data_IF_216854704158
#
_entry.id   IF_216854704158
#
_cell.length_a   1.000
_cell.length_b   1.000
_cell.length_c   1.000
_cell.angle_alpha   90.00
_cell.angle_beta   90.00
_cell.angle_gamma   90.00
#
_symmetry.space_group_name_H-M   'P 1'
#
loop_
_entity.id
_entity.type
_entity.pdbx_description
1 polymer ?
#
# COMPACT_ATOMS: atom_id res chain seq x y z
N UNK A 1 -11.33 30.65 -4.38
CA UNK A 1 -10.44 29.46 -4.01
C UNK A 1 -9.45 29.23 -2.59
N UNK A 2 -9.88 29.46 -1.43
CA UNK A 2 -9.64 29.54 -0.40
C UNK A 2 -7.81 29.17 -0.13
N UNK A 3 -7.09 29.34 -0.25
CA UNK A 3 -5.40 28.68 -0.02
C UNK A 3 -5.67 27.87 1.54
N UNK A 4 -5.29 26.83 1.12
CA UNK A 4 -4.90 25.82 2.33
C UNK A 4 -4.27 26.66 3.05
N UNK A 5 -4.14 26.23 4.96
CA UNK A 5 -3.60 27.20 5.85
C UNK A 5 -1.90 25.97 5.94
N UNK A 6 -1.33 27.75 6.26
CA UNK A 6 0.35 26.83 5.55
C UNK A 6 0.85 26.05 6.19
N UNK A 7 0.14 25.23 7.59
CA UNK A 7 -0.04 24.16 8.52
C UNK A 7 -0.36 23.12 7.85
N UNK A 8 -0.97 23.03 7.14
CA UNK A 8 -1.41 21.43 5.84
C UNK A 8 -0.13 21.33 4.94
N UNK A 9 -0.05 22.70 4.11
CA UNK A 9 0.80 22.94 2.81
C UNK A 9 2.27 22.11 3.55
N UNK A 10 2.50 22.48 4.65
CA UNK A 10 3.90 21.74 5.31
C UNK A 10 3.71 20.37 5.89
N UNK A 11 2.62 20.00 6.82
CA UNK A 11 2.49 18.63 6.44
C UNK A 11 2.44 17.69 5.55
N UNK A 12 1.66 18.30 4.63
CA UNK A 12 1.15 17.20 3.32
C UNK A 12 2.95 17.61 2.05
N UNK A 13 3.76 18.10 2.78
CA UNK A 13 4.75 18.42 1.48
C UNK A 13 5.23 16.69 1.57
N UNK A 14 5.71 16.03 2.29
CA UNK A 14 6.11 15.01 2.05
C UNK A 14 5.12 13.46 2.08
N UNK A 15 3.83 13.83 2.22
CA UNK A 15 2.81 12.78 2.17
C UNK A 15 2.61 12.14 0.61
N UNK A 16 2.35 10.62 0.38
CA UNK A 16 2.21 9.97 -0.17
C UNK A 16 0.93 9.74 -0.65
N UNK A 17 0.48 9.61 -1.82
CA UNK A 17 -1.26 8.94 -2.48
C UNK A 17 -0.32 7.64 -3.08
N UNK A 18 -0.65 6.86 -2.70
CA UNK A 18 -0.45 4.89 -2.80
C UNK A 18 -1.86 5.00 -3.97
N UNK A 19 -2.26 4.78 -4.47
CA UNK A 19 -3.57 3.99 -5.38
C UNK A 19 -2.93 2.48 -5.89
N UNK A 20 -3.73 1.55 -5.89
CA UNK A 20 -3.53 -0.08 -5.93
C UNK A 20 -4.87 -0.40 -6.57
N UNK A 21 -4.56 -1.35 -7.55
CA UNK A 21 -5.55 -2.51 -8.10
C UNK A 21 -5.04 -3.57 -6.77
N UNK A 22 -7.05 -4.44 -6.86
CA UNK A 22 -6.68 -5.30 -6.15
C UNK A 22 -7.41 -6.55 -7.03
N UNK A 23 -6.42 -7.69 -6.84
CA UNK A 23 -7.04 -8.86 -8.18
C UNK A 23 -6.77 -9.84 -7.41
N UNK A 24 -7.98 -10.59 -6.94
CA UNK A 24 -9.11 -10.72 -6.91
C UNK A 24 -9.27 -9.78 -6.00
N UNK A 25 -11.09 -9.22 -6.45
CA UNK A 25 -11.30 -8.27 -5.43
C UNK A 25 -11.79 -8.85 -4.15
N UNK A 26 -11.99 -8.17 -2.53
CA UNK A 26 -12.11 -8.51 -1.54
C UNK A 26 -13.61 -9.13 -1.92
N UNK A 27 -14.04 -10.02 -1.56
CA UNK A 27 -15.77 -10.97 -1.61
C UNK A 27 -16.60 -10.39 -0.06
N UNK A 28 -16.18 -10.15 0.53
CA UNK A 28 -16.80 -10.02 1.90
C UNK A 28 -16.17 -8.67 2.46
N UNK A 29 -16.99 -7.91 3.69
CA UNK A 29 -16.65 -7.22 4.24
C UNK A 29 -15.38 -7.29 5.47
N UNK A 30 -15.41 -8.41 6.05
CA UNK A 30 -14.34 -8.88 7.14
C UNK A 30 -13.10 -9.03 5.86
N UNK A 31 -12.96 -9.51 4.62
CA UNK A 31 -12.09 -9.44 4.19
C UNK A 31 -11.30 -7.94 3.42
N UNK A 32 -12.45 -7.66 3.24
CA UNK A 32 -11.98 -6.06 2.67
C UNK A 32 -11.53 -5.08 4.47
N UNK A 33 -11.79 -5.64 5.49
CA UNK A 33 -11.54 -4.62 6.71
C UNK A 33 -9.99 -5.40 7.16
N UNK A 34 -9.55 -6.55 6.54
CA UNK A 34 -8.42 -6.71 7.08
C UNK A 34 -7.27 -6.68 6.18
N UNK A 35 -7.51 -6.40 4.79
CA UNK A 35 -6.90 -5.69 3.92
C UNK A 35 -6.61 -4.35 4.30
N UNK A 36 -7.61 -3.19 4.84
CA UNK A 36 -7.52 -1.86 5.06
C UNK A 36 -6.68 -1.89 6.31
N UNK A 37 -7.01 -2.77 7.25
CA UNK A 37 -6.06 -2.53 8.60
C UNK A 37 -4.82 -3.07 8.47
N UNK A 38 -3.94 -3.74 7.60
CA UNK A 38 -3.63 -4.40 7.10
C UNK A 38 -2.40 -2.93 6.30
N UNK A 39 -2.96 -2.63 5.52
CA UNK A 39 -2.59 -1.39 4.97
C UNK A 39 -2.25 -0.46 5.38
N UNK A 40 -2.96 0.18 6.70
CA UNK A 40 -3.03 1.33 7.69
C UNK A 40 -2.08 1.12 8.50
N UNK A 41 -1.16 0.42 8.67
CA UNK A 41 -0.52 -0.67 9.59
C UNK A 41 0.84 0.07 9.04
N UNK A 42 1.13 0.41 7.81
CA UNK A 42 2.30 0.52 6.91
C UNK A 42 2.77 2.01 7.31
N UNK A 43 1.85 3.44 7.73
CA UNK A 43 2.13 4.60 7.46
C UNK A 43 1.10 5.32 8.65
N UNK A 44 0.82 6.06 9.16
CA UNK A 44 0.10 7.28 9.44
C UNK A 44 -1.02 7.35 8.04
N UNK A 45 -2.29 7.31 8.29
CA UNK A 45 -3.03 7.68 6.73
C UNK A 45 -4.16 8.71 7.44
N UNK A 46 -3.99 9.60 6.20
CA UNK A 46 -4.87 10.86 6.22
C UNK A 46 -6.57 10.79 5.41
N UNK A 47 -5.95 9.97 4.79
CA UNK A 47 -7.37 9.60 3.73
C UNK A 47 -7.31 8.09 3.13
N UNK A 48 -8.66 7.29 3.57
CA UNK A 48 -8.11 5.90 2.70
C UNK A 48 -9.69 6.32 2.21
N UNK A 49 -9.70 5.39 0.97
CA UNK A 49 -10.99 5.09 0.69
C UNK A 49 -10.99 3.76 -0.68
N UNK A 50 -11.73 3.22 -1.17
CA UNK A 50 -11.65 2.01 -1.85
C UNK A 50 -13.15 2.33 -2.70
N UNK A 51 -12.59 1.27 -4.11
CA UNK A 51 -13.86 1.39 -4.48
C UNK A 51 -15.01 0.94 -4.20
N UNK A 52 -16.09 1.43 -3.76
CA UNK A 52 -17.23 0.87 -2.73
C UNK A 52 -17.99 -0.34 -3.38
N UNK A 53 -18.00 -1.61 -2.38
CA UNK A 53 -18.52 -2.86 -2.73
C UNK A 53 -19.93 -2.63 -2.78
N UNK A 54 -20.40 -1.50 -3.01
CA UNK A 54 -22.36 -1.38 -2.44
C UNK A 54 -22.54 -1.91 -3.64
N UNK A 55 -23.80 -3.12 -4.02
CA UNK A 55 -24.51 -3.22 -4.68
C UNK A 55 -24.98 -2.12 -5.98
N UNK A 56 -24.72 -0.83 -6.25
CA UNK A 56 -25.31 0.13 -7.07
C UNK A 56 -24.39 0.22 -8.06
N UNK A 57 -23.17 -0.60 -8.31
CA UNK A 57 -22.75 -0.27 -9.55
C UNK A 57 -21.71 -1.90 -10.09
N UNK A 58 -21.94 -2.79 -10.09
CA UNK A 58 -21.48 -4.17 -10.27
C UNK A 58 -20.45 -3.89 -11.79
N UNK A 59 -21.17 -3.23 -12.54
CA UNK A 59 -20.77 -2.50 -14.14
C UNK A 59 -19.18 -2.10 -13.77
N UNK A 60 -19.32 -0.92 -12.94
CA UNK A 60 -18.17 -0.33 -12.40
C UNK A 60 -17.04 -1.07 -11.75
N UNK A 61 -17.50 -2.47 -10.99
CA UNK A 61 -16.41 -3.12 -10.60
C UNK A 61 -15.63 -4.18 -11.95
N UNK A 62 -16.43 -4.38 -12.60
CA UNK A 62 -15.99 -5.19 -13.91
C UNK A 62 -15.32 -4.44 -15.35
N UNK A 63 -15.58 -2.98 -15.04
CA UNK A 63 -15.07 -1.87 -16.01
C UNK A 63 -13.74 -1.66 -15.96
N UNK A 64 -13.14 -1.23 -14.38
CA UNK A 64 -12.36 -0.15 -13.40
C UNK A 64 -11.32 -1.06 -13.17
N UNK A 65 -12.39 -2.46 -11.80
CA UNK A 65 -11.37 -3.08 -11.14
C UNK A 65 -11.73 -2.61 -9.45
N UNK A 66 -11.09 -3.38 -8.47
CA UNK A 66 -11.35 -2.73 -7.17
C UNK A 66 -9.65 -2.08 -7.02
N UNK A 67 -10.11 -0.56 -6.43
CA UNK A 67 -9.10 0.50 -6.30
C UNK A 67 -9.39 0.49 -4.75
N UNK A 68 -7.99 0.67 -4.39
CA UNK A 68 -7.98 1.24 -2.87
C UNK A 68 -6.62 2.70 -3.17
N UNK A 69 -7.37 3.93 -2.62
CA UNK A 69 -6.83 4.56 -2.56
C UNK A 69 -6.21 5.53 -1.33
N UNK A 70 -4.80 5.55 -0.70
CA UNK A 70 -4.36 6.36 0.62
C UNK A 70 -3.62 7.28 0.36
N UNK A 71 -3.90 8.12 1.26
CA UNK A 71 -2.87 9.19 1.38
C UNK A 71 -2.34 9.41 2.61
N UNK A 72 -1.14 8.87 3.00
CA UNK A 72 0.19 8.61 3.57
C UNK A 72 0.26 9.85 4.42
N UNK A 73 0.92 9.96 5.20
CA UNK A 73 1.91 10.72 5.74
C UNK A 73 3.11 10.06 6.71
N UNK A 74 4.06 9.80 6.11
CA UNK A 74 4.95 8.55 6.71
C UNK A 74 5.81 9.27 7.02
N UNK A 75 5.99 10.73 7.70
CA UNK A 75 6.83 11.35 8.31
C UNK A 75 6.27 12.01 9.88
N UNK A 76 5.39 11.53 9.74
CA UNK A 76 4.35 11.94 11.30
C UNK A 76 3.68 11.01 11.70
N UNK A 77 3.68 10.30 12.99
CA UNK A 77 3.17 9.26 14.03
C UNK A 77 1.66 9.58 13.88
N UNK A 78 0.96 10.91 13.86
CA UNK A 78 -0.67 11.29 13.61
C UNK A 78 -1.11 11.61 12.33
N UNK A 79 -2.27 11.11 12.29
CA UNK A 79 -2.83 12.24 11.03
C UNK A 79 -3.33 13.77 11.36
N UNK A 80 -3.04 14.90 10.25
CA UNK A 80 -3.16 16.10 10.71
C UNK A 80 -4.44 16.33 10.85
N UNK A 81 -5.88 14.99 10.12
CA UNK A 81 -7.50 15.61 10.47
C UNK A 81 -7.76 14.52 12.13
N UNK A 82 -6.49 14.15 13.14
CA UNK A 82 -6.76 13.66 14.34
C UNK A 82 -7.69 14.35 15.28
N UNK A 83 -8.94 14.11 16.00
CA UNK A 83 -9.46 15.08 16.76
C UNK A 83 -8.80 15.86 17.68
N UNK A 84 -7.70 14.53 18.33
CA UNK A 84 -6.55 15.11 19.84
C UNK A 84 -5.63 15.27 19.54
N UNK A 85 -5.31 16.39 17.81
CA UNK A 85 -4.03 17.09 17.63
C UNK A 85 -4.20 18.36 18.99
N UNK A 86 -3.41 18.31 19.68
CA UNK A 86 -3.27 19.91 20.30
C UNK A 86 -2.66 20.55 18.99
N UNK A 87 -2.95 22.47 19.77
CA UNK A 87 -2.35 23.24 18.64
C UNK A 87 -1.17 23.52 18.61
N UNK A 88 0.04 22.90 17.46
CA UNK A 88 0.98 23.32 17.59
C UNK A 88 1.98 22.37 17.57
N UNK A 89 1.80 20.64 17.42
CA UNK A 89 2.52 19.87 17.47
C UNK A 89 3.12 19.09 16.36
N UNK A 90 2.85 20.24 14.84
CA UNK A 90 3.92 19.97 14.14
C UNK A 90 4.85 21.31 14.28
N UNK A 91 6.13 20.92 14.36
CA UNK A 91 7.32 21.66 14.88
C UNK A 91 7.88 22.20 13.43
N UNK A 92 8.28 23.42 13.42
CA UNK A 92 8.44 24.30 12.29
C UNK A 92 9.99 23.49 11.75
N UNK A 93 9.56 23.40 10.28
CA UNK A 93 10.61 22.26 9.43
C UNK A 93 11.73 23.05 9.85
N UNK A 94 12.71 22.72 10.63
CA UNK A 94 13.98 23.09 10.21
C UNK A 94 14.67 22.22 8.96
N UNK A 95 15.79 22.65 8.51
CA UNK A 95 16.70 21.81 7.50
C UNK A 95 16.96 20.68 7.30
N UNK A 96 17.77 20.14 8.64
CA UNK A 96 17.56 18.54 9.49
C UNK A 96 16.21 17.67 8.99
N UNK A 97 15.26 18.33 9.66
CA UNK A 97 13.75 18.02 9.36
C UNK A 97 13.58 17.80 7.99
N UNK A 98 13.82 18.43 6.84
CA UNK A 98 13.49 18.33 5.52
C UNK A 98 14.48 16.80 4.91
N UNK A 99 15.50 16.74 4.98
CA UNK A 99 16.23 15.91 4.74
C UNK A 99 15.68 14.96 5.41
N UNK A 100 15.68 14.56 6.52
CA UNK A 100 15.01 13.34 6.92
C UNK A 100 13.61 12.99 6.92
N UNK A 101 12.41 14.01 6.35
CA UNK A 101 11.24 13.81 5.98
C UNK A 101 11.52 13.54 4.13
N UNK A 102 12.44 14.26 3.61
CA UNK A 102 12.28 13.26 2.06
C UNK A 102 13.13 12.00 2.25
N UNK A 103 14.15 11.72 2.94
CA UNK A 103 14.63 10.05 3.22
C UNK A 103 13.23 9.14 3.89
N UNK A 104 12.75 9.28 4.70
CA UNK A 104 11.58 9.08 4.79
C UNK A 104 10.68 8.83 4.13
N UNK A 105 10.03 9.94 3.24
CA UNK A 105 8.91 9.49 1.93
C UNK A 105 10.12 8.91 1.22
N UNK A 106 11.23 8.84 0.48
CA UNK A 106 11.84 7.83 -0.29
C UNK A 106 11.64 6.39 0.33
N UNK A 107 12.44 6.30 1.43
CA UNK A 107 12.41 4.83 1.56
C UNK A 107 11.11 4.33 1.81
N UNK A 108 9.72 5.12 2.23
CA UNK A 108 8.55 4.79 2.03
C UNK A 108 7.34 4.35 0.50
N UNK A 109 7.91 5.19 -0.14
CA UNK A 109 7.89 4.83 -1.76
C UNK A 109 8.37 3.66 -2.18
N UNK A 110 9.91 3.40 -2.30
CA UNK A 110 10.48 1.87 -2.18
C UNK A 110 9.79 0.76 -1.24
N UNK A 111 9.09 0.86 -0.47
CA UNK A 111 8.52 0.32 0.33
C UNK A 111 7.45 -0.47 -0.27
N UNK A 112 6.15 0.51 -0.62
CA UNK A 112 5.19 0.67 -1.55
C UNK A 112 5.49 0.04 -2.72
N UNK A 113 6.29 0.14 -3.68
CA UNK A 113 6.93 -0.34 -4.66
C UNK A 113 7.24 -1.79 -4.58
N UNK A 114 7.83 -2.03 -3.76
CA UNK A 114 7.99 -3.67 -3.63
C UNK A 114 6.92 -4.52 -3.43
N UNK A 115 5.45 -3.81 -2.89
CA UNK A 115 4.30 -4.97 -2.75
C UNK A 115 3.73 -5.70 -3.54
N UNK A 116 3.98 -6.86 -2.99
CA UNK A 116 2.96 -7.76 -4.41
C UNK A 116 1.74 -8.02 -4.41
N UNK A 117 2.09 -9.05 -3.32
CA UNK A 117 0.47 -9.37 -2.78
C UNK A 117 0.14 -9.73 -1.00
N UNK A 118 -1.14 -9.69 -0.60
CA UNK A 118 -1.56 -10.33 0.57
C UNK A 118 -2.38 -11.56 0.73
N UNK A 119 -1.94 -12.37 1.61
CA UNK A 119 -2.83 -13.37 1.33
C UNK A 119 -4.98 -12.97 1.57
N UNK A 120 -5.65 -13.74 1.42
CA UNK A 120 -6.78 -13.60 1.34
C UNK A 120 -7.20 -14.16 2.85
N UNK A 121 -8.27 -13.29 3.61
CA UNK A 121 -8.70 -13.68 4.82
C UNK A 121 -9.02 -14.84 5.06
N UNK A 122 -10.35 -15.48 3.98
CA UNK A 122 -10.56 -16.51 4.24
C UNK A 122 -9.57 -17.85 4.23
N UNK A 123 -8.46 -17.56 3.46
CA UNK A 123 -7.52 -18.86 3.88
C UNK A 123 -6.60 -18.83 4.84
N UNK A 124 -7.14 -18.02 5.73
CA UNK A 124 -6.42 -17.33 6.95
C UNK A 124 -7.16 -17.85 8.24
N UNK A 125 -8.36 -17.53 8.53
CA UNK A 125 -9.36 -17.60 9.63
C UNK A 125 -9.10 -18.65 10.26
N UNK A 126 -9.24 -20.08 9.26
CA UNK A 126 -9.13 -21.13 10.04
C UNK A 126 -7.35 -22.01 10.22
N UNK A 127 -6.60 -21.16 9.68
CA UNK A 127 -5.28 -21.53 9.98
C UNK A 127 -4.58 -21.25 11.12
N UNK A 128 -4.89 -21.97 12.13
CA UNK A 128 -4.30 -22.28 13.25
C UNK A 128 -2.62 -21.53 13.72
N UNK A 129 -1.88 -22.34 12.94
CA UNK A 129 -0.47 -22.50 12.48
C UNK A 129 -0.02 -20.90 12.87
N UNK A 130 -0.43 -20.17 11.49
CA UNK A 130 -0.32 -18.72 10.99
C UNK A 130 -1.08 -18.09 12.30
N UNK A 131 -2.28 -18.48 12.85
CA UNK A 131 -2.52 -17.32 13.29
C UNK A 131 -1.98 -17.19 15.50
N UNK A 132 -1.57 -18.96 15.56
CA UNK A 132 -0.34 -18.61 16.53
C UNK A 132 1.00 -18.45 16.08
N UNK A 133 1.34 -17.59 14.90
CA UNK A 133 2.84 -17.22 13.95
C UNK A 133 3.20 -18.27 14.34
N UNK A 134 3.30 -19.35 14.37
CA UNK A 134 3.73 -20.80 14.23
C UNK A 134 4.53 -21.14 12.99
N UNK A 135 3.69 -20.27 11.66
CA UNK A 135 3.99 -20.67 10.36
C UNK A 135 3.56 -19.52 9.56
N UNK A 136 4.88 -19.29 7.95
CA UNK A 136 4.95 -18.12 7.58
C UNK A 136 3.77 -18.98 6.23
N UNK A 137 3.29 -18.29 5.32
CA UNK A 137 3.18 -18.37 3.99
C UNK A 137 3.61 -17.44 2.69
N UNK A 138 4.27 -18.61 1.80
CA UNK A 138 4.48 -17.83 0.89
C UNK A 138 3.79 -18.28 -0.34
N UNK A 139 4.04 -17.07 -1.14
CA UNK A 139 3.60 -16.81 -2.55
C UNK A 139 4.38 -17.50 -3.58
N UNK A 140 3.94 -18.79 -3.71
CA UNK A 140 4.43 -20.16 -4.34
C UNK A 140 3.66 -18.97 -6.08
N UNK A 141 4.19 -18.83 -7.08
CA UNK A 141 4.01 -18.13 -8.43
C UNK A 141 5.17 -19.09 -9.39
N UNK A 142 4.01 -18.81 -10.88
CA UNK A 142 5.08 -18.69 -11.76
C UNK A 142 5.49 -17.30 -12.86
N UNK A 143 6.64 -17.11 -13.32
CA UNK A 143 6.36 -16.44 -14.41
C UNK A 143 6.05 -16.49 -15.51
N UNK A 144 5.72 -15.75 -16.25
CA UNK A 144 4.95 -15.40 -17.80
C UNK A 144 6.65 -15.56 -18.67
N UNK A 145 6.34 -16.35 -19.72
CA UNK A 145 7.91 -16.46 -20.53
C UNK A 145 8.21 -15.38 -20.62
N UNK A 146 8.13 -14.10 -20.89
CA UNK A 146 8.29 -12.95 -21.02
C UNK A 146 9.18 -12.65 -20.24
N UNK A 147 8.96 -13.01 -18.91
CA UNK A 147 9.71 -11.98 -17.62
C UNK A 147 10.74 -13.43 -17.08
N UNK A 148 10.78 -14.06 -18.03
CA UNK A 148 11.83 -15.63 -17.26
C UNK A 148 13.20 -15.21 -17.19
N UNK A 149 13.67 -14.12 -17.47
CA UNK A 149 14.62 -13.28 -17.39
C UNK A 149 15.25 -12.62 -15.49
N UNK A 150 14.00 -12.58 -15.09
CA UNK A 150 13.98 -12.41 -13.69
C UNK A 150 14.05 -13.79 -12.55
N UNK A 151 14.15 -14.63 -13.25
CA UNK A 151 14.33 -15.61 -12.04
C UNK A 151 15.32 -15.83 -11.60
N UNK A 152 15.43 -15.96 -10.62
CA UNK A 152 16.83 -16.50 -9.11
C UNK A 152 17.10 -15.12 -9.07
N UNK A 153 16.81 -13.64 -9.51
CA UNK A 153 17.10 -12.53 -9.38
C UNK A 153 16.69 -11.46 -8.23
N UNK A 154 15.42 -11.88 -7.76
CA UNK A 154 14.72 -11.64 -6.67
C UNK A 154 14.33 -12.41 -5.50
N UNK A 155 13.76 -12.43 -4.25
CA UNK A 155 13.05 -13.05 -3.24
C UNK A 155 11.83 -12.32 -2.98
N UNK A 156 10.63 -13.45 -2.25
CA UNK A 156 9.58 -12.36 -1.64
C UNK A 156 9.80 -12.69 -0.34
N UNK A 157 9.28 -11.94 0.23
CA UNK A 157 8.99 -12.02 1.86
C UNK A 157 7.70 -13.42 2.02
N UNK A 158 7.92 -13.23 3.47
CA UNK A 158 7.11 -14.46 3.40
C UNK A 158 5.91 -13.95 4.41
N UNK A 159 4.75 -14.13 3.96
CA UNK A 159 3.64 -13.50 5.03
C UNK A 159 3.72 -13.61 6.59
N UNK A 160 3.30 -13.46 7.56
CA UNK A 160 3.07 -13.45 8.97
C UNK A 160 2.14 -12.91 9.39
N UNK A 161 1.50 -13.62 10.33
CA UNK A 161 0.15 -12.86 10.98
C UNK A 161 0.85 -11.29 11.52
N UNK A 162 2.08 -11.01 11.35
CA UNK A 162 2.63 -9.48 12.25
C UNK A 162 2.68 -8.96 11.17
N UNK A 163 3.00 -9.41 9.71
CA UNK A 163 3.31 -8.32 8.43
C UNK A 163 2.89 -9.44 7.67
N UNK A 164 1.32 -9.07 6.90
CA UNK A 164 0.80 -10.16 6.52
C UNK A 164 1.16 -9.63 4.75
N UNK A 165 1.69 -8.73 4.39
CA UNK A 165 1.85 -8.47 3.06
C UNK A 165 3.34 -8.81 2.72
N UNK A 166 3.13 -8.87 1.45
CA UNK A 166 4.25 -10.05 0.22
C UNK A 166 4.73 -8.40 -0.38
N UNK A 167 6.17 -8.94 -0.03
CA UNK A 167 7.35 -7.72 -1.09
C UNK A 167 8.16 -8.44 -1.54
N UNK A 168 8.82 -7.55 -2.65
CA UNK A 168 10.17 -8.13 -3.85
C UNK A 168 10.83 -7.51 -2.55
N UNK A 169 12.12 -8.59 -2.12
CA UNK A 169 13.27 -8.08 -1.93
C UNK A 169 13.89 -8.42 -3.03
N UNK A 170 15.07 -7.20 -3.13
CA UNK A 170 15.34 -7.27 -4.15
C UNK A 170 16.95 -7.81 -4.07
N UNK A 171 17.22 -8.82 -4.83
CA UNK A 171 18.56 -9.20 -5.05
C UNK A 171 19.81 -8.44 -5.95
N UNK A 172 19.05 -8.05 -7.00
CA UNK A 172 20.06 -7.22 -7.79
C UNK A 172 19.24 -5.73 -8.58
N UNK A 173 20.22 -4.64 -8.72
CA UNK A 173 19.51 -3.80 -9.16
C UNK A 173 18.82 -3.26 -9.93
N UNK A 174 18.44 -4.42 -11.44
CA UNK A 174 17.60 -4.13 -12.53
C UNK A 174 16.29 -5.10 -12.30
N UNK A 175 15.90 -5.31 -11.20
CA UNK A 175 14.54 -5.75 -11.44
C UNK A 175 14.01 -4.50 -11.40
N UNK A 176 12.58 -4.20 -12.26
CA UNK A 176 11.61 -3.41 -12.45
C UNK A 176 10.18 -3.84 -11.96
N UNK A 177 10.67 -3.66 -10.36
CA UNK A 177 9.63 -4.15 -9.61
C UNK A 177 7.78 -4.44 -10.06
N UNK A 178 7.64 -3.60 -11.19
CA UNK A 178 6.43 -3.17 -11.55
C UNK A 178 6.15 -4.09 -12.68
N UNK A 179 7.11 -4.65 -13.84
CA UNK A 179 6.96 -5.84 -14.86
C UNK A 179 6.90 -7.01 -14.26
N UNK A 180 7.98 -7.03 -12.95
CA UNK A 180 7.77 -8.73 -12.28
C UNK A 180 6.49 -9.13 -11.87
N UNK A 181 5.98 -8.08 -11.04
CA UNK A 181 4.92 -8.25 -10.44
C UNK A 181 4.04 -8.48 -11.08
N UNK A 182 3.36 -7.80 -12.38
CA UNK A 182 2.47 -8.21 -13.30
C UNK A 182 2.90 -9.22 -14.09
N UNK A 183 4.05 -9.94 -14.28
CA UNK A 183 4.50 -10.81 -14.78
C UNK A 183 3.99 -12.08 -13.60
N UNK A 184 3.83 -12.13 -12.26
CA UNK A 184 3.58 -12.91 -11.75
C UNK A 184 2.29 -13.65 -12.08
N UNK A 185 2.29 -14.97 -11.86
CA UNK A 185 0.63 -15.94 -12.00
C UNK A 185 0.74 -16.53 -10.39
N UNK A 186 -0.15 -16.90 -9.39
CA UNK A 186 -0.15 -17.39 -8.37
C UNK A 186 -1.14 -18.29 -8.08
N UNK A 187 -1.82 -18.18 -7.18
CA UNK A 187 -3.13 -18.97 -6.79
C UNK A 187 -4.16 -17.80 -6.01
N UNK A 188 -5.15 -17.34 -7.18
CA UNK A 188 -5.54 -16.23 -6.85
C UNK A 188 -7.08 -16.84 -5.43
N UNK A 189 -7.24 -17.91 -5.32
CA UNK A 189 -7.99 -18.49 -4.11
C UNK A 189 -7.25 -17.79 -2.85
N UNK A 190 -5.56 -17.66 -2.63
CA UNK A 190 -5.30 -18.13 -1.46
C UNK A 190 -4.24 -16.58 -1.32
N UNK A 191 -4.58 -15.42 -2.22
CA UNK A 191 -4.07 -14.36 -2.20
C UNK A 191 -4.37 -13.26 -3.07
N UNK A 192 -4.78 -11.93 -2.52
CA UNK A 192 -4.57 -10.80 -3.37
C UNK A 192 -3.38 -10.58 -3.89
N UNK A 193 -3.69 -9.98 -5.22
CA UNK A 193 -2.36 -9.45 -5.86
C UNK A 193 -2.57 -7.83 -5.93
N UNK A 194 -1.36 -6.91 -5.67
CA UNK A 194 -1.93 -5.57 -5.80
C UNK A 194 -1.20 -5.43 -7.60
N UNK A 195 -2.33 -5.47 -8.39
CA UNK A 195 -1.91 -5.50 -9.83
C UNK A 195 -1.35 -4.60 -10.37
N UNK A 196 -1.87 -3.51 -10.22
CA UNK A 196 -1.83 -2.09 -10.25
C UNK A 196 -0.89 -1.24 -9.23
N UNK A 197 -0.10 -0.33 -9.14
CA UNK A 197 0.55 0.31 -8.39
C UNK A 197 0.92 1.60 -9.08
N UNK A 198 0.15 2.87 -8.58
CA UNK A 198 0.33 4.44 -8.78
C UNK A 198 0.56 5.06 -7.59
N UNK A 199 1.84 5.94 -7.39
CA UNK A 199 2.37 6.73 -6.33
C UNK A 199 2.90 7.85 -6.61
N UNK A 200 2.05 9.08 -5.64
CA UNK A 200 2.33 10.24 -6.17
C UNK A 200 2.67 11.14 -4.99
N UNK A 201 3.97 12.11 -5.26
CA UNK A 201 4.41 12.79 -4.52
C UNK A 201 3.80 14.40 -4.21
N UNK A 202 3.24 15.14 -3.26
CA UNK A 202 2.38 16.34 -3.46
C UNK A 202 3.17 17.28 -4.17
N UNK A 203 4.50 17.40 -4.07
CA UNK A 203 5.53 17.96 -4.62
C UNK A 203 5.12 18.23 -6.51
N UNK A 204 4.44 16.90 -6.81
CA UNK A 204 4.23 17.43 -8.26
C UNK A 204 2.90 17.35 -8.89
N UNK A 205 1.79 16.76 -8.09
CA UNK A 205 0.64 16.60 -8.46
C UNK A 205 -0.63 17.94 -7.41
N UNK A 206 -0.11 19.14 -6.28
CA UNK A 206 -1.12 19.47 -5.95
C UNK A 206 -1.85 18.91 -5.26
N UNK A 207 -2.14 17.77 -4.25
CA UNK A 207 -3.07 17.38 -3.65
C UNK A 207 -4.72 17.97 -3.42
N UNK A 208 -4.45 19.09 -3.15
CA UNK A 208 -5.37 20.29 -2.87
C UNK A 208 -6.96 20.23 -4.47
N UNK A 209 -6.62 19.49 -5.66
CA UNK A 209 -7.63 19.37 -6.04
C UNK A 209 -8.38 18.06 -5.80
N UNK A 210 -8.23 17.34 -4.66
CA UNK A 210 -9.09 16.13 -4.69
C UNK A 210 -10.13 16.13 -3.86
N UNK A 211 -11.40 16.94 -3.92
CA UNK A 211 -12.62 17.82 -3.73
C UNK A 211 -13.58 17.18 -5.04
#
# INVERSE_FOLDING_TARGET
MDKLPKRFHNYLKHSVRFRCKLSPPPKSSSELKFVLNVLEKLATVDILRSTSLTPLDPKKLLESGFWIDILYSPCYPKSIFSPMLPKGDFPPLSKESIAKNKLAQSNFIEKLNSLVAIPRFHALETDTEYIENQRGIKLVHQLVPSAMSYRGNYELTTSTIDNPLISIKRKEPLVNEHVLRASMRHNFQLFHKFESIAIYKNGLFNLVEMN
#
